data_IF_854211288143
#
_entry.id   IF_854211288143
#
_cell.length_a   1.000
_cell.length_b   1.000
_cell.length_c   1.000
_cell.angle_alpha   90.00
_cell.angle_beta   90.00
_cell.angle_gamma   90.00
#
_symmetry.space_group_name_H-M   'P 1'
#
loop_
_entity.id
_entity.type
_entity.pdbx_description
1 polymer ?
#
# COMPACT_ATOMS: atom_id res chain seq x y z
N UNK A 1 -6.42 5.90 7.25
CA UNK A 1 -7.61 6.71 6.40
C UNK A 1 -7.80 5.95 5.59
N UNK A 2 -9.71 5.83 5.37
CA UNK A 2 -10.23 5.13 4.55
C UNK A 2 -10.90 5.30 3.08
N UNK A 3 -11.14 4.75 2.23
CA UNK A 3 -11.98 5.00 1.61
C UNK A 3 -12.55 4.25 0.42
N UNK A 4 -14.23 4.44 0.61
CA UNK A 4 -14.93 3.16 -0.17
C UNK A 4 -14.95 3.30 -1.16
N UNK A 5 -13.82 1.64 -1.57
CA UNK A 5 -13.92 1.48 -3.29
C UNK A 5 -15.18 0.84 -3.64
N UNK A 6 -16.08 1.60 -4.98
CA UNK A 6 -16.67 0.36 -5.54
C UNK A 6 -16.43 0.42 -6.60
N UNK A 7 -15.45 -0.61 -7.09
CA UNK A 7 -14.85 -0.65 -8.48
C UNK A 7 -13.57 -1.08 -8.30
N UNK A 8 -12.90 -1.36 -9.33
CA UNK A 8 -11.66 -2.22 -9.04
C UNK A 8 -10.12 -1.50 -8.31
N UNK A 9 -10.35 0.09 -8.60
CA UNK A 9 -9.23 0.86 -8.25
C UNK A 9 -9.95 2.37 -7.49
N UNK A 10 -9.21 2.54 -6.58
CA UNK A 10 -9.23 3.45 -5.40
C UNK A 10 -8.21 4.42 -5.66
N UNK A 11 -8.55 5.15 -5.64
CA UNK A 11 -7.58 7.00 -5.77
C UNK A 11 -7.76 7.56 -4.64
N UNK A 12 -6.73 8.46 -4.32
CA UNK A 12 -6.20 9.15 -2.68
C UNK A 12 -5.48 10.02 -3.46
N UNK A 13 -5.54 11.50 -2.85
CA UNK A 13 -5.41 12.98 -3.15
C UNK A 13 -4.80 13.21 -1.92
N UNK A 14 -2.99 13.45 -1.46
CA UNK A 14 -2.66 14.06 0.06
C UNK A 14 -1.67 15.05 -1.14
N UNK A 15 -1.57 15.61 0.06
CA UNK A 15 -0.52 17.24 0.25
C UNK A 15 0.48 16.69 0.71
N UNK A 16 1.93 16.59 0.20
CA UNK A 16 2.69 16.13 0.70
C UNK A 16 4.25 16.90 1.09
N UNK A 17 4.82 17.13 1.62
CA UNK A 17 6.67 18.28 1.88
C UNK A 17 7.13 17.23 0.87
N UNK A 18 8.06 17.65 -0.19
CA UNK A 18 9.03 16.79 -0.94
C UNK A 18 10.10 16.41 0.23
N UNK A 19 10.07 14.85 -0.35
CA UNK A 19 11.04 14.00 0.40
C UNK A 19 10.88 12.96 0.16
N UNK A 20 11.26 12.13 1.02
CA UNK A 20 11.35 10.22 0.68
C UNK A 20 9.96 9.65 1.57
N UNK A 21 9.42 8.91 0.65
CA UNK A 21 8.34 7.84 1.12
C UNK A 21 7.90 6.91 0.61
N UNK A 22 7.53 6.56 1.59
CA UNK A 22 6.99 5.09 1.11
C UNK A 22 5.73 5.04 1.51
N UNK A 23 4.40 4.30 0.16
CA UNK A 23 3.55 4.12 0.78
C UNK A 23 3.32 2.30 0.85
N UNK A 24 2.15 2.30 1.93
CA UNK A 24 1.81 1.42 2.16
C UNK A 24 0.02 1.39 2.22
N UNK A 25 -0.40 0.18 1.41
CA UNK A 25 -1.41 0.48 1.44
C UNK A 25 -2.43 -1.30 1.75
N UNK A 26 -3.58 -1.73 1.95
CA UNK A 26 -4.20 -2.61 2.33
C UNK A 26 -5.66 -2.36 2.26
N UNK A 27 -6.28 -3.47 1.68
CA UNK A 27 -7.88 -3.87 1.88
C UNK A 27 -8.56 -4.42 2.66
N UNK A 28 -8.84 -3.25 3.71
CA UNK A 28 -9.85 -3.77 4.27
C UNK A 28 -11.31 -5.17 4.40
N UNK A 29 -11.10 -6.22 3.90
CA UNK A 29 -12.02 -6.51 3.06
C UNK A 29 -13.29 -7.27 4.43
N UNK A 30 -12.86 -7.61 5.83
CA UNK A 30 -13.93 -7.90 6.39
C UNK A 30 -14.14 -6.58 7.43
N UNK A 31 -13.67 -5.32 7.17
CA UNK A 31 -13.85 -4.27 7.48
C UNK A 31 -13.85 -4.11 9.29
N UNK A 32 -13.12 -4.67 9.71
CA UNK A 32 -12.40 -4.52 10.78
C UNK A 32 -11.45 -3.59 11.55
N UNK A 33 -11.17 -3.18 10.65
CA UNK A 33 -9.60 -1.68 10.52
C UNK A 33 -8.23 -2.06 10.84
N UNK A 34 -8.20 -3.74 10.38
CA UNK A 34 -6.85 -3.98 10.79
C UNK A 34 -6.20 -4.59 9.39
N UNK A 35 -5.12 -4.71 9.39
CA UNK A 35 -4.51 -5.64 8.25
C UNK A 35 -4.66 -7.11 9.13
N UNK A 36 -5.13 -8.16 8.92
CA UNK A 36 -5.27 -9.27 9.04
C UNK A 36 -3.95 -10.31 8.55
N UNK A 37 -3.92 -10.64 9.54
CA UNK A 37 -2.30 -11.65 9.08
C UNK A 37 -2.67 -12.77 9.91
N UNK A 38 -1.85 -14.08 9.54
CA UNK A 38 -2.11 -15.15 10.15
C UNK A 38 -1.20 -15.65 11.47
N UNK A 39 -0.61 -16.84 11.70
CA UNK A 39 -0.14 -17.00 12.76
C UNK A 39 1.47 -16.65 12.44
N UNK A 40 1.60 -17.04 11.56
CA UNK A 40 3.14 -16.31 11.58
C UNK A 40 3.75 -14.84 10.44
N UNK A 41 2.36 -14.06 10.50
CA UNK A 41 2.47 -12.51 9.98
C UNK A 41 2.22 -12.42 8.86
N UNK A 42 2.09 -13.42 8.00
CA UNK A 42 1.52 -13.40 6.39
C UNK A 42 -0.11 -12.70 6.38
N UNK A 43 -0.25 -11.22 5.69
CA UNK A 43 -1.11 -10.96 5.42
C UNK A 43 -2.47 -11.89 4.65
N UNK A 44 -3.74 -11.63 5.28
CA UNK A 44 -4.83 -12.63 4.49
C UNK A 44 -5.59 -11.64 3.64
N UNK A 45 -5.46 -10.31 3.65
CA UNK A 45 -6.25 -9.23 2.95
C UNK A 45 -4.94 -8.35 2.01
N UNK A 46 -5.78 -8.22 0.95
CA UNK A 46 -5.12 -7.55 -0.06
C UNK A 46 -3.75 -6.10 0.29
N UNK A 47 -2.88 -6.40 -0.02
CA UNK A 47 -1.88 -5.04 0.17
C UNK A 47 -0.79 -4.94 -0.74
N UNK A 48 -0.43 -3.61 -0.40
CA UNK A 48 1.01 -3.60 -1.55
C UNK A 48 2.00 -2.06 -1.19
N UNK A 49 3.05 -2.37 -1.40
CA UNK A 49 3.65 -1.42 -1.32
C UNK A 49 4.22 -0.78 -2.84
N UNK A 50 4.73 0.90 -2.79
CA UNK A 50 5.19 1.68 -3.35
C UNK A 50 6.58 0.60 -3.58
N UNK A 51 6.75 0.53 -4.89
CA UNK A 51 7.64 -0.09 -5.97
C UNK A 51 7.75 -1.39 -5.59
N UNK A 52 6.98 -2.29 -5.24
CA UNK A 52 6.48 -3.47 -4.82
C UNK A 52 6.27 -4.12 -5.98
N UNK A 53 6.97 -5.54 -6.20
CA UNK A 53 6.31 -6.28 -7.63
C UNK A 53 5.73 -7.56 -6.89
N UNK A 54 5.28 -7.86 -5.85
CA UNK A 54 4.33 -8.80 -5.25
C UNK A 54 5.09 -10.16 -4.78
N UNK A 55 6.59 -9.92 -5.42
CA UNK A 55 7.72 -10.97 -5.44
C UNK A 55 8.40 -11.16 -4.04
N UNK A 56 8.25 -12.09 -3.19
CA UNK A 56 9.47 -12.74 -2.31
C UNK A 56 8.65 -11.68 -0.85
N UNK A 57 10.07 -11.36 -0.08
CA UNK A 57 9.58 -10.71 0.82
C UNK A 57 9.71 -9.19 0.35
N UNK A 58 8.90 -8.74 1.31
CA UNK A 58 9.06 -6.67 0.46
C UNK A 58 10.10 -6.39 0.78
N UNK A 59 10.48 -6.48 2.02
CA UNK A 59 11.67 -6.00 2.19
C UNK A 59 11.91 -4.03 3.27
N UNK A 60 12.57 -3.38 3.01
CA UNK A 60 12.55 -2.46 3.71
C UNK A 60 12.62 -1.32 3.19
N UNK A 61 12.53 0.20 3.41
CA UNK A 61 11.96 1.42 3.29
C UNK A 61 12.93 1.83 2.01
N UNK A 62 14.03 1.43 2.12
CA UNK A 62 14.98 1.74 1.02
C UNK A 62 14.57 1.11 -0.21
N UNK A 63 13.80 0.20 -0.28
CA UNK A 63 13.37 -0.94 -1.58
C UNK A 63 12.16 0.06 -2.19
N UNK A 64 11.21 0.48 -0.82
CA UNK A 64 9.79 1.08 -1.14
C UNK A 64 9.76 2.45 -1.21
N UNK A 65 10.73 3.25 -1.55
CA UNK A 65 11.25 4.83 -1.53
C UNK A 65 10.68 5.50 -2.73
N UNK A 66 9.96 6.20 -2.52
CA UNK A 66 9.49 7.18 -3.79
C UNK A 66 10.20 8.71 -3.66
N UNK A 67 10.45 9.24 -4.09
CA UNK A 67 11.15 10.90 -4.05
C UNK A 67 10.23 11.90 -4.17
N UNK A 68 9.29 12.55 -3.68
CA UNK A 68 8.12 13.28 -3.89
C UNK A 68 9.14 14.35 -3.86
N UNK A 69 8.67 15.08 -5.19
CA UNK A 69 9.37 16.66 -5.35
C UNK A 69 8.26 17.55 -5.88
N UNK A 70 7.26 16.99 -6.55
CA UNK A 70 6.37 17.42 -7.05
C UNK A 70 4.99 16.77 -7.11
N UNK A 71 3.78 17.10 -7.76
CA UNK A 71 2.71 16.67 -7.90
C UNK A 71 2.75 15.27 -8.90
N UNK A 72 2.77 14.05 -8.42
CA UNK A 72 2.59 13.01 -8.83
C UNK A 72 1.87 11.82 -8.73
N UNK A 73 1.36 10.79 -9.67
CA UNK A 73 0.62 9.34 -9.11
C UNK A 73 2.07 8.76 -8.65
N UNK A 74 1.23 7.65 -8.01
CA UNK A 74 1.93 6.59 -7.38
C UNK A 74 1.15 5.32 -8.04
N UNK A 75 0.97 3.98 -8.58
CA UNK A 75 0.26 2.71 -8.77
C UNK A 75 0.79 2.28 -7.93
N UNK A 76 -0.13 1.61 -6.84
CA UNK A 76 0.06 0.42 -5.97
C UNK A 76 -0.34 -0.66 -6.31
N UNK A 77 -0.22 -1.65 -7.21
CA UNK A 77 -0.91 -2.96 -7.15
C UNK A 77 -1.31 -3.35 -5.75
N UNK A 78 -2.65 -3.69 -5.79
CA UNK A 78 -2.69 -4.90 -4.40
C UNK A 78 -2.68 -6.18 -4.42
N UNK A 79 -1.85 -7.17 -3.94
CA UNK A 79 -1.34 -8.26 -3.94
C UNK A 79 -1.78 -9.49 -2.83
N UNK A 80 -2.73 -10.62 -3.03
CA UNK A 80 -3.19 -11.68 -2.31
C UNK A 80 -1.58 -12.25 -2.18
N UNK A 81 -1.21 -13.03 -1.17
CA UNK A 81 -0.63 -14.74 -0.77
C UNK A 81 -1.33 -15.61 -0.43
#
# INVERSE_FOLDING_TARGET
MEIVVTGEKAVYHIQLKSGDYAFCVYHDVNNDGKLNTNGIGIPKEPYGFSNYDGKGFPGNFKKHKVVIGEAMTITIPLTEL
#
